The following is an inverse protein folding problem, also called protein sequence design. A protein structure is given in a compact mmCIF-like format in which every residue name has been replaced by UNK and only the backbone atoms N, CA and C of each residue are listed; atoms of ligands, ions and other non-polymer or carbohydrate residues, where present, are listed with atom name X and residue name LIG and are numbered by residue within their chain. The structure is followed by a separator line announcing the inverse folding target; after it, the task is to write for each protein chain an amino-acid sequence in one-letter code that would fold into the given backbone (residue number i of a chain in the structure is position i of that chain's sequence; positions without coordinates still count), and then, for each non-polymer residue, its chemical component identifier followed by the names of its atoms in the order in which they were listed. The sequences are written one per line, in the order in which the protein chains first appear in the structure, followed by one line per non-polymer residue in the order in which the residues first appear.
data_IF_861756197686
#
_entry.id   IF_861756197686
#
_cell.length_a   1.000
_cell.length_b   1.000
_cell.length_c   1.000
_cell.angle_alpha   90.00
_cell.angle_beta   90.00
_cell.angle_gamma   90.00
#
_symmetry.space_group_name_H-M   'P 1'
#
loop_
_entity.id
_entity.type
_entity.pdbx_description
1 polymer ?
#
# COMPACT_ATOMS: atom_id res chain seq x y z
N UNK A 1 17.49 -7.35 -6.70
CA UNK A 1 15.79 -6.22 -6.49
C UNK A 1 14.86 -7.04 -6.98
N UNK A 2 13.42 -6.45 -6.19
CA UNK A 2 12.68 -6.68 -6.43
C UNK A 2 12.05 -6.73 -7.86
N UNK A 3 11.79 -5.12 -8.43
CA UNK A 3 11.56 -4.57 -9.40
C UNK A 3 12.79 -5.44 -11.25
N UNK A 4 13.93 -6.27 -10.36
CA UNK A 4 14.62 -6.75 -11.15
C UNK A 4 13.92 -8.21 -11.45
N UNK A 5 13.64 -8.54 -10.39
CA UNK A 5 12.90 -10.18 -10.38
C UNK A 5 11.61 -9.98 -11.14
N UNK A 6 10.95 -8.88 -11.79
CA UNK A 6 9.65 -8.81 -11.88
C UNK A 6 10.06 -8.66 -13.67
N UNK A 7 11.16 -7.90 -13.81
CA UNK A 7 11.81 -7.37 -15.36
C UNK A 7 12.58 -8.71 -15.43
N UNK A 8 13.31 -9.58 -15.58
CA UNK A 8 13.49 -10.55 -15.56
C UNK A 8 13.29 -12.35 -16.19
N UNK A 9 11.85 -12.15 -15.08
CA UNK A 9 11.74 -13.88 -14.80
C UNK A 9 10.21 -13.78 -15.81
N UNK A 10 10.18 -15.14 -16.49
CA UNK A 10 9.48 -15.34 -16.99
C UNK A 10 7.82 -16.20 -16.02
N UNK A 11 8.99 -16.51 -14.99
CA UNK A 11 7.72 -17.00 -13.64
C UNK A 11 8.25 -16.54 -11.91
N UNK A 12 7.53 -16.28 -11.26
CA UNK A 12 7.90 -15.30 -9.55
C UNK A 12 7.35 -16.32 -8.92
N UNK A 13 8.04 -16.78 -8.19
CA UNK A 13 7.42 -17.55 -6.87
C UNK A 13 7.67 -16.53 -5.55
N UNK A 14 6.35 -16.59 -4.79
CA UNK A 14 6.41 -15.54 -3.70
C UNK A 14 5.98 -16.96 -2.39
N UNK A 15 6.74 -16.77 -1.66
CA UNK A 15 7.17 -17.45 -0.44
C UNK A 15 7.04 -16.53 1.01
N UNK A 16 6.24 -17.58 1.88
CA UNK A 16 6.71 -16.91 3.37
C UNK A 16 5.99 -17.51 4.28
N UNK A 17 7.33 -17.56 5.30
CA UNK A 17 7.41 -19.32 6.34
C UNK A 17 7.93 -20.15 5.50
N UNK A 18 8.31 -20.03 4.34
CA UNK A 18 8.60 -21.44 3.61
C UNK A 18 7.53 -22.17 3.33
N UNK A 19 6.17 -21.95 2.66
CA UNK A 19 5.18 -21.68 1.75
C UNK A 19 4.94 -20.82 0.80
N UNK A 20 4.88 -21.79 -0.10
CA UNK A 20 4.60 -20.81 -1.10
C UNK A 20 3.03 -20.09 -1.01
N UNK A 21 3.22 -18.51 -1.96
CA UNK A 21 1.96 -17.84 -1.52
C UNK A 21 1.51 -18.13 -2.42
N UNK A 22 2.27 -17.54 -3.74
CA UNK A 22 1.58 -17.24 -5.39
C UNK A 22 3.01 -17.75 -6.13
N UNK A 23 2.45 -18.02 -7.24
CA UNK A 23 3.64 -18.40 -8.36
C UNK A 23 2.27 -18.19 -10.04
N UNK A 24 3.34 -17.10 -10.39
CA UNK A 24 2.57 -16.51 -11.92
C UNK A 24 3.76 -16.30 -12.76
N UNK A 25 3.28 -15.40 -14.03
CA UNK A 25 4.04 -14.19 -14.21
C UNK A 25 4.22 -13.26 -13.42
N UNK A 26 5.33 -12.53 -13.86
CA UNK A 26 5.43 -11.04 -12.88
C UNK A 26 4.23 -10.11 -12.94
N UNK A 27 4.07 -10.02 -14.11
CA UNK A 27 2.46 -9.07 -14.62
C UNK A 27 1.05 -9.59 -13.28
N UNK A 28 0.90 -11.08 -13.86
CA UNK A 28 -0.04 -11.72 -13.10
C UNK A 28 -0.51 -11.63 -12.08
N UNK A 29 0.87 -11.74 -10.90
CA UNK A 29 1.30 -11.57 -9.37
C UNK A 29 1.32 -10.13 -9.17
N UNK A 30 1.21 -9.34 -9.78
CA UNK A 30 1.28 -7.87 -9.91
C UNK A 30 -0.34 -7.37 -9.86
N UNK A 31 -1.03 -7.78 -11.15
CA UNK A 31 -2.19 -7.34 -11.43
C UNK A 31 -3.11 -8.13 -10.73
N UNK A 32 -2.57 -9.49 -10.26
CA UNK A 32 -3.61 -10.50 -9.49
C UNK A 32 -3.23 -11.08 -8.23
N UNK A 33 -3.00 -9.92 -7.40
CA UNK A 33 -2.07 -11.23 -6.14
C UNK A 33 -3.40 -11.83 -5.34
N UNK A 34 -2.67 -13.13 -4.49
CA UNK A 34 -3.58 -14.19 -3.91
C UNK A 34 -4.21 -13.58 -2.43
N UNK A 35 -3.33 -12.78 -1.63
CA UNK A 35 -3.43 -12.22 -0.12
C UNK A 35 -2.41 -10.83 -0.59
N UNK A 36 -2.64 -10.21 1.22
CA UNK A 36 -1.97 -8.89 1.15
C UNK A 36 -0.25 -9.16 1.29
N UNK A 37 -0.09 -9.91 1.69
CA UNK A 37 1.29 -10.20 1.22
C UNK A 37 1.78 -10.29 0.62
N UNK A 38 1.32 -11.19 -0.45
CA UNK A 38 1.77 -10.99 -1.73
C UNK A 38 1.73 -9.50 -2.46
N UNK A 39 0.37 -8.98 -2.14
CA UNK A 39 0.29 -7.59 -3.07
C UNK A 39 1.10 -6.26 -2.59
N UNK A 40 1.51 -6.66 -1.29
CA UNK A 40 2.82 -5.83 -0.79
C UNK A 40 3.84 -6.03 -0.68
N UNK A 41 4.74 -7.88 -0.69
CA UNK A 41 5.82 -7.69 -1.49
C UNK A 41 6.13 -7.35 -2.28
N UNK A 42 5.26 -7.79 -3.69
CA UNK A 42 5.63 -7.26 -5.28
C UNK A 42 5.35 -6.19 -5.57
N UNK A 43 4.91 -4.87 -4.95
CA UNK A 43 4.82 -3.51 -5.40
C UNK A 43 4.43 -3.03 -4.09
N UNK A 44 4.37 -1.98 -3.87
CA UNK A 44 3.27 -0.41 -3.09
C UNK A 44 2.09 -1.14 -3.27
N UNK A 45 0.58 -0.51 -2.33
CA UNK A 45 -0.15 -1.40 -2.10
C UNK A 45 -0.79 -0.68 -1.23
N UNK A 46 -2.20 0.20 -1.50
CA UNK A 46 -3.09 0.51 -0.37
C UNK A 46 -4.06 -0.48 -0.30
N UNK A 47 -4.04 -1.17 1.08
CA UNK A 47 -4.87 -2.14 1.46
C UNK A 47 -5.64 -2.18 2.16
N UNK A 48 -7.35 -2.49 1.96
CA UNK A 48 -8.22 -1.65 2.94
C UNK A 48 -9.20 -2.76 3.18
N UNK A 49 -10.06 -2.52 4.00
CA UNK A 49 -10.92 -3.63 4.28
C UNK A 49 -12.02 -2.91 3.60
N UNK A 50 -13.02 -4.18 2.85
CA UNK A 50 -14.05 -4.07 2.33
C UNK A 50 -15.32 -4.84 2.25
N UNK A 51 -16.70 -4.40 2.00
CA UNK A 51 -17.42 -5.71 1.74
C UNK A 51 -17.75 -5.36 0.61
N UNK A 52 -17.64 -6.58 -0.02
CA UNK A 52 -18.49 -6.93 -1.86
C UNK A 52 -19.83 -7.07 -1.27
N UNK A 53 -20.50 -5.85 -2.00
CA UNK A 53 -21.57 -5.69 -1.71
C UNK A 53 -22.40 -7.11 -3.08
N UNK A 54 -22.34 -6.72 -3.98
CA UNK A 54 -22.56 -7.96 -5.03
C UNK A 54 -21.31 -7.82 -6.02
N UNK A 55 -21.18 -8.88 -7.00
CA UNK A 55 -20.47 -9.10 -8.12
C UNK A 55 -20.31 -7.48 -9.16
N UNK A 56 -18.93 -7.56 -8.87
CA UNK A 56 -18.62 -6.01 -9.75
C UNK A 56 -19.40 -5.04 -8.74
N UNK A 57 -19.19 -4.97 -7.19
CA UNK A 57 -19.45 -3.94 -6.73
C UNK A 57 -19.43 -3.82 -5.28
N UNK A 58 -17.83 -3.02 -4.91
CA UNK A 58 -17.72 -3.16 -3.75
C UNK A 58 -17.52 -1.80 -2.77
N UNK A 59 -17.75 -2.01 -1.46
CA UNK A 59 -18.23 -0.96 -0.51
C UNK A 59 -16.80 -0.85 0.64
N UNK A 60 -16.28 0.11 0.67
CA UNK A 60 -15.48 0.80 1.31
C UNK A 60 -15.38 1.90 2.04
N UNK A 61 -14.99 2.83 3.00
CA UNK A 61 -14.92 4.11 3.41
C UNK A 61 -16.36 4.58 3.27
N UNK A 62 -17.05 3.65 3.48
CA UNK A 62 -18.66 4.25 3.19
C UNK A 62 -19.06 4.38 2.12
N UNK A 63 -18.63 4.13 1.03
CA UNK A 63 -18.72 4.16 -0.41
C UNK A 63 -18.45 3.29 -1.18
N UNK A 64 -19.51 3.17 -2.19
CA UNK A 64 -19.94 2.05 -3.62
C UNK A 64 -19.14 2.22 -4.60
N UNK A 65 -18.27 1.13 -4.88
CA UNK A 65 -17.42 1.22 -6.08
C UNK A 65 -17.74 0.05 -6.89
N UNK A 66 -17.45 0.46 -8.31
CA UNK A 66 -17.72 -0.60 -9.40
C UNK A 66 -16.13 -1.07 -9.28
N UNK A 67 -16.16 -2.37 -9.42
CA UNK A 67 -14.69 -2.98 -10.17
C UNK A 67 -15.09 -4.09 -10.71
N UNK A 68 -13.72 -4.75 -11.33
CA UNK A 68 -14.17 -5.47 -12.45
C UNK A 68 -14.29 -7.01 -12.12
N UNK A 69 -14.20 -7.36 -10.29
CA UNK A 69 -14.05 -8.67 -9.78
C UNK A 69 -15.48 -9.26 -9.48
N UNK A 70 -15.51 -10.59 -9.47
CA UNK A 70 -16.50 -11.74 -9.44
C UNK A 70 -16.32 -12.72 -8.57
N UNK A 71 -16.93 -13.92 -8.25
CA UNK A 71 -16.80 -14.67 -7.74
C UNK A 71 -17.04 -14.68 -6.25
N UNK A 72 -17.46 -13.82 -5.58
CA UNK A 72 -17.83 -13.43 -4.05
C UNK A 72 -19.28 -13.54 -3.60
N UNK A 73 -19.62 -14.12 -2.43
CA UNK A 73 -20.46 -14.06 -1.75
C UNK A 73 -21.28 -12.40 -1.53
N UNK A 74 -22.40 -12.47 -1.65
CA UNK A 74 -23.14 -11.54 -1.37
C UNK A 74 -22.63 -10.72 0.44
N UNK A 75 -22.41 -9.57 0.60
CA UNK A 75 -21.61 -8.73 1.57
C UNK A 75 -20.58 -9.94 1.94
N UNK A 76 -20.06 -10.37 1.58
CA UNK A 76 -18.71 -10.82 1.91
C UNK A 76 -17.47 -9.87 2.31
N UNK A 77 -17.10 -9.83 3.43
CA UNK A 77 -16.04 -8.99 3.69
C UNK A 77 -14.77 -9.82 2.67
N UNK A 78 -14.41 -8.43 2.55
CA UNK A 78 -12.96 -8.67 1.77
C UNK A 78 -11.98 -7.67 2.15
N UNK A 79 -10.81 -7.96 1.11
CA UNK A 79 -9.13 -7.15 1.09
C UNK A 79 -9.76 -6.37 -0.25
N UNK A 80 -9.20 -4.78 -0.12
CA UNK A 80 -9.52 -4.62 -1.05
C UNK A 80 -7.53 -3.70 -1.53
N UNK A 81 -7.66 -3.36 -2.88
CA UNK A 81 -5.68 -3.16 -2.79
C UNK A 81 -6.17 -1.96 -4.01
N UNK A 82 -5.40 -1.46 -4.01
CA UNK A 82 -5.46 0.06 -4.80
C UNK A 82 -3.70 -0.01 -4.97
N UNK A 83 -3.20 -0.10 -5.87
CA UNK A 83 -2.37 0.34 -6.13
C UNK A 83 -2.01 1.78 -6.57
N UNK A 84 -0.50 2.68 -5.46
CA UNK A 84 -0.39 3.66 -5.63
C UNK A 84 -0.30 4.49 -7.33
N UNK A 85 0.06 4.26 -8.11
CA UNK A 85 0.03 5.07 -9.61
C UNK A 85 -1.02 4.94 -10.50
N UNK A 86 -2.72 4.01 -9.73
CA UNK A 86 -3.73 3.77 -10.31
C UNK A 86 -4.16 5.18 -9.50
N UNK A 87 -4.10 5.67 -8.80
CA UNK A 87 -4.87 6.49 -8.10
C UNK A 87 -4.67 8.21 -9.11
N UNK A 88 -5.83 8.26 -9.09
CA UNK A 88 -5.88 9.58 -9.85
C UNK A 88 -6.30 10.61 -9.30
N UNK A 89 -5.31 12.00 -8.65
CA UNK A 89 -5.66 12.66 -7.84
C UNK A 89 -6.57 13.79 -8.97
N UNK A 90 -7.24 14.57 -7.78
CA UNK A 90 -8.41 15.17 -9.34
C UNK A 90 -8.63 16.84 -7.92
N UNK A 91 -9.55 17.43 -8.31
CA UNK A 91 -10.09 18.75 -7.69
C UNK A 91 -11.07 17.74 -6.77
N UNK A 92 -11.35 18.63 -5.46
CA UNK A 92 -12.05 18.05 -3.89
C UNK A 92 -13.59 17.16 -4.75
N UNK A 93 -13.98 18.51 -5.57
CA UNK A 93 -15.32 18.25 -5.90
C UNK A 93 -16.05 17.28 -7.14
N UNK A 94 -14.97 16.71 -7.74
CA UNK A 94 -14.17 15.40 -8.77
C UNK A 94 -13.86 14.29 -8.00
N UNK A 95 -13.91 14.31 -6.82
CA UNK A 95 -13.07 12.96 -6.40
C UNK A 95 -14.24 12.19 -5.22
N UNK A 96 -14.27 10.62 -5.39
CA UNK A 96 -14.55 10.18 -4.69
C UNK A 96 -14.47 10.09 -2.77
N UNK A 97 -13.46 9.89 -2.71
CA UNK A 97 -12.93 10.50 -1.77
C UNK A 97 -12.21 11.78 -1.51
N UNK A 98 -12.05 12.68 -0.18
CA UNK A 98 -11.54 13.55 0.08
C UNK A 98 -11.08 13.78 1.20
N UNK A 99 -9.18 13.79 0.94
CA UNK A 99 -8.14 13.58 2.06
C UNK A 99 -7.19 15.06 1.89
N UNK A 100 -6.42 15.18 3.10
CA UNK A 100 -5.23 16.08 2.86
C UNK A 100 -4.05 15.95 2.80
N UNK A 101 -2.88 16.33 1.94
CA UNK A 101 -2.02 15.65 1.84
C UNK A 101 -0.97 16.03 3.04
N UNK A 102 -0.33 14.89 3.63
CA UNK A 102 0.25 14.86 4.78
C UNK A 102 1.83 14.89 4.69
N UNK A 103 2.25 14.12 3.79
CA UNK A 103 4.04 14.06 2.99
C UNK A 103 3.80 13.83 1.60
N UNK A 104 5.09 14.73 1.32
CA UNK A 104 5.33 14.08 0.06
C UNK A 104 7.44 14.17 -0.14
N UNK A 105 7.13 13.21 -1.05
CA UNK A 105 8.90 12.59 -1.12
C UNK A 105 8.98 12.71 -2.90
N UNK A 106 9.98 13.30 -3.51
CA UNK A 106 10.34 13.01 -4.64
C UNK A 106 11.32 11.72 -4.44
N UNK A 107 10.93 10.86 -5.93
CA UNK A 107 11.64 9.49 -5.71
C UNK A 107 12.23 10.12 -7.30
N UNK A 108 12.37 11.00 -7.82
CA UNK A 108 13.68 10.90 -9.23
C UNK A 108 12.42 11.05 -10.22
N UNK A 109 11.16 10.45 -10.32
CA UNK A 109 10.25 10.06 -11.72
C UNK A 109 9.47 10.96 -11.42
N UNK A 110 8.62 10.73 -9.93
CA UNK A 110 7.39 10.64 -9.84
C UNK A 110 7.34 11.12 -8.12
N UNK A 111 6.62 11.66 -7.27
CA UNK A 111 6.46 12.02 -6.04
C UNK A 111 5.77 10.91 -5.01
N UNK A 112 5.83 10.11 -4.07
CA UNK A 112 5.45 9.45 -3.32
C UNK A 112 4.54 10.72 -2.25
N UNK A 113 3.17 10.48 -2.21
CA UNK A 113 2.29 11.60 -1.90
C UNK A 113 1.33 10.46 -0.55
N UNK A 114 1.88 11.17 0.60
CA UNK A 114 0.92 10.15 1.43
C UNK A 114 -0.08 11.44 1.67
N UNK A 115 -1.39 10.96 2.03
CA UNK A 115 -2.66 11.43 1.42
C UNK A 115 -3.68 10.98 3.09
N UNK A 116 -4.12 11.87 3.91
CA UNK A 116 -4.91 11.12 5.00
C UNK A 116 -6.36 11.56 4.30
N UNK A 117 -6.79 10.06 4.56
CA UNK A 117 -8.31 10.10 4.23
C UNK A 117 -9.14 9.53 5.56
N UNK A 118 -9.58 10.67 6.71
CA UNK A 118 -9.73 10.30 8.09
C UNK A 118 -9.43 9.34 8.34
N UNK A 119 -7.98 9.52 8.90
CA UNK A 119 -7.25 8.36 9.46
C UNK A 119 -6.56 7.25 8.78
N UNK A 120 -6.53 6.98 7.93
CA UNK A 120 -5.94 6.34 7.05
C UNK A 120 -4.81 6.84 5.92
N UNK A 121 -4.01 6.87 5.81
CA UNK A 121 -2.55 7.24 5.40
C UNK A 121 -2.75 6.32 3.65
N UNK A 122 -2.97 6.95 2.74
CA UNK A 122 -2.94 6.25 1.49
C UNK A 122 -1.85 6.67 1.11
N UNK A 123 -0.54 6.32 0.43
CA UNK A 123 0.21 6.33 -0.80
C UNK A 123 -0.64 6.53 -1.68
N UNK A 124 -0.02 7.47 -2.86
CA UNK A 124 -0.19 7.89 -3.90
C UNK A 124 1.28 8.44 -4.56
N UNK A 125 1.31 8.07 -5.80
CA UNK A 125 2.48 7.68 -6.73
C UNK A 125 2.24 8.80 -7.65
N UNK A 126 2.21 9.68 -8.03
CA UNK A 126 1.94 11.01 -9.04
C UNK A 126 3.18 11.95 -9.48
N UNK A 127 3.29 12.25 -10.62
CA UNK A 127 4.15 13.32 -11.39
C UNK A 127 4.11 14.18 -10.80
N UNK A 128 2.66 14.70 -10.70
CA UNK A 128 2.69 16.58 -9.91
C UNK A 128 2.70 16.68 -8.08
N UNK A 129 3.48 17.98 -8.14
CA UNK A 129 3.39 18.47 -6.70
C UNK A 129 2.40 18.24 -6.61
N UNK A 130 1.90 18.59 -4.93
CA UNK A 130 0.91 18.91 -4.26
C UNK A 130 1.71 19.29 -2.53
N UNK A 131 1.55 20.46 -2.47
CA UNK A 131 1.83 20.75 -1.72
C UNK A 131 0.99 20.03 0.34
N UNK A 132 2.00 19.90 1.26
CA UNK A 132 1.87 19.35 2.55
C UNK A 132 0.31 20.76 3.09
N UNK A 133 -0.55 19.73 3.55
CA UNK A 133 -1.98 20.33 3.73
C UNK A 133 -2.90 20.84 2.71
N UNK A 134 -2.56 20.37 1.43
CA UNK A 134 -3.68 20.74 0.44
C UNK A 134 -4.53 19.67 0.83
N UNK A 135 -5.63 20.16 0.64
CA UNK A 135 -6.45 19.37 0.04
C UNK A 135 -7.02 18.62 -1.12
N UNK A 136 -7.05 17.64 -1.56
CA UNK A 136 -7.41 16.97 -2.79
C UNK A 136 -8.66 15.86 -2.60
N UNK A 137 -8.99 15.78 -3.80
CA UNK A 137 -10.40 14.42 -4.10
C UNK A 137 -9.15 13.53 -4.72
N UNK A 138 -9.62 12.02 -5.04
CA UNK A 138 -9.05 10.93 -5.51
C UNK A 138 -10.17 10.39 -6.19
N UNK A 139 -9.88 9.97 -7.15
CA UNK A 139 -10.56 8.98 -8.15
C UNK A 139 -10.22 7.77 -8.71
N UNK A 140 -11.05 7.09 -8.80
CA UNK A 140 -10.81 4.98 -9.06
C UNK A 140 -11.82 5.06 -9.99
N UNK A 141 -11.21 4.49 -11.37
CA UNK A 141 -12.08 3.48 -11.77
C UNK A 141 -12.12 2.29 -11.46
N UNK A 142 -12.99 1.22 -12.02
CA UNK A 142 -13.11 0.34 -11.76
C UNK A 142 -12.01 -0.86 -12.19
N UNK A 143 -11.09 -0.49 -12.87
CA UNK A 143 -9.94 -1.27 -12.98
C UNK A 143 -8.76 -1.42 -11.91
N UNK A 144 -8.95 0.00 -11.19
CA UNK A 144 -7.94 0.53 -10.02
C UNK A 144 -8.16 -0.48 -9.10
N UNK A 145 -9.16 -0.84 -8.91
CA UNK A 145 -9.70 -1.51 -7.73
C UNK A 145 -9.80 -3.31 -7.88
N UNK A 146 -8.63 -3.80 -7.05
CA UNK A 146 -8.57 -5.51 -6.96
C UNK A 146 -9.27 -5.91 -5.61
N UNK A 147 -9.72 -6.82 -5.94
CA UNK A 147 -10.93 -7.44 -4.33
C UNK A 147 -10.40 -9.23 -4.29
N UNK A 148 -9.30 -8.97 -3.04
CA UNK A 148 -8.85 -10.36 -2.58
C UNK A 148 -9.88 -10.85 -1.57
N UNK A 149 -9.95 -12.37 -1.30
CA UNK A 149 -10.92 -12.55 0.55
C UNK A 149 -9.13 -12.56 0.90
N UNK A 150 -10.37 -12.77 2.19
CA UNK A 150 -9.68 -12.34 3.80
C UNK A 150 -8.83 -13.35 4.03
N UNK A 151 -7.90 -13.07 4.08
CA UNK A 151 -6.66 -14.19 4.67
C UNK A 151 -6.11 -14.09 6.31
N UNK A 152 -4.95 -14.41 6.69
CA UNK A 152 -4.24 -14.82 7.93
C UNK A 152 -3.19 -13.27 7.91
N UNK A 153 -3.08 -12.72 6.69
CA UNK A 153 -2.50 -11.36 6.28
C UNK A 153 -3.29 -10.09 6.13
N UNK A 154 -4.47 -9.88 5.80
CA UNK A 154 -5.66 -9.23 6.19
C UNK A 154 -5.48 -8.13 7.37
N UNK A 155 -5.16 -6.83 6.78
CA UNK A 155 -5.23 -5.77 7.37
C UNK A 155 -3.52 -5.37 8.65
N UNK A 156 -2.98 -6.48 8.05
CA UNK A 156 -1.28 -6.51 7.87
C UNK A 156 -0.45 -5.38 7.30
N UNK A 157 -0.77 -4.93 6.37
CA UNK A 157 -0.03 -4.16 4.97
C UNK A 157 -1.03 -2.94 4.74
N UNK A 158 -0.69 -2.08 3.84
CA UNK A 158 -1.27 -1.33 3.14
C UNK A 158 -1.65 0.34 3.58
N UNK A 159 -1.40 0.17 5.40
CA UNK A 159 -1.87 1.72 5.85
C UNK A 159 -0.21 2.19 6.00
N UNK A 160 0.13 2.94 5.65
CA UNK A 160 1.21 4.24 5.35
C UNK A 160 1.22 5.08 6.35
N UNK A 161 0.34 4.90 7.70
CA UNK A 161 0.52 5.67 9.06
C UNK A 161 1.62 5.41 9.52
N UNK A 162 2.57 4.61 9.92
CA UNK A 162 3.76 4.72 10.26
C UNK A 162 4.93 5.49 9.12
N UNK A 163 4.78 5.12 8.13
CA UNK A 163 5.59 5.74 6.79
C UNK A 163 5.62 7.29 7.68
N UNK A 164 4.45 8.10 7.68
CA UNK A 164 4.39 9.28 8.16
C UNK A 164 5.04 9.72 9.11
N UNK A 165 5.06 9.08 10.54
CA UNK A 165 5.81 9.01 11.19
C UNK A 165 7.59 9.16 11.52
N UNK A 166 7.43 8.09 10.58
CA UNK A 166 9.38 7.65 10.71
C UNK A 166 9.36 9.00 9.26
N UNK A 167 8.85 10.09 8.83
CA UNK A 167 9.59 10.97 8.27
C UNK A 167 9.33 12.26 9.42
N UNK A 168 8.37 12.05 9.90
CA UNK A 168 8.35 13.18 11.37
C UNK A 168 9.25 13.16 11.93
N UNK A 169 9.87 12.12 12.58
CA UNK A 169 11.15 11.89 13.21
C UNK A 169 12.08 12.40 12.62
N UNK A 170 12.22 11.95 11.60
CA UNK A 170 13.62 12.77 10.43
C UNK A 170 13.50 13.91 10.20
N UNK A 171 12.50 14.37 9.86
CA UNK A 171 12.05 16.28 9.77
C UNK A 171 12.58 17.13 10.88
N UNK A 172 12.12 16.32 12.13
CA UNK A 172 12.19 17.17 13.36
C UNK A 172 14.34 17.43 13.41
N UNK A 173 14.19 18.87 13.71
CA UNK A 173 15.82 19.11 13.09
C UNK A 173 16.46 18.84 14.81
N UNK A 174 15.31 18.41 15.49
CA UNK A 174 16.40 17.93 17.24
C UNK A 174 16.18 16.73 17.46
N UNK A 175 15.91 15.84 16.19
CA UNK A 175 16.58 14.40 16.29
C UNK A 175 17.56 13.94 16.11
N UNK A 176 18.28 12.90 17.15
CA UNK A 176 19.72 12.57 17.20
C UNK A 176 20.09 11.25 16.53
N UNK A 177 20.27 11.43 14.91
CA UNK A 177 20.18 10.25 14.14
C UNK A 177 21.56 9.74 14.66
N UNK A 178 21.25 8.45 15.61
CA UNK A 178 22.48 7.41 15.41
C UNK A 178 23.12 6.99 16.82
N UNK A 179 22.96 5.84 17.93
CA UNK A 179 24.13 5.04 17.93
C UNK A 179 24.17 3.73 17.18
N UNK A 180 25.01 3.45 16.30
CA UNK A 180 25.56 2.39 16.34
C UNK A 180 25.48 1.02 17.12
N UNK A 181 24.56 -0.06 16.30
CA UNK A 181 24.28 -1.48 16.92
C UNK A 181 25.46 -2.40 16.93
N UNK A 182 26.64 -1.75 17.17
CA UNK A 182 27.96 -2.31 16.91
C UNK A 182 28.54 -2.76 17.93
N UNK A 183 28.14 -2.53 19.13
CA UNK A 183 28.93 -2.93 20.47
C UNK A 183 27.99 -3.95 21.26
N UNK A 184 27.53 -5.02 21.30
CA UNK A 184 27.35 -6.02 22.36
C UNK A 184 27.55 -7.48 21.77
N UNK A 185 28.80 -7.27 21.60
CA UNK A 185 29.70 -8.85 21.76
C UNK A 185 31.01 -8.86 22.71
N UNK A 186 31.87 -8.00 23.34
CA UNK A 186 32.46 -8.05 24.27
C UNK A 186 32.62 -7.99 25.80
N UNK A 187 31.43 -8.41 26.30
CA UNK A 187 31.41 -8.09 27.41
C UNK A 187 30.75 -9.45 28.39
N UNK A 188 31.00 -10.60 27.72
CA UNK A 188 30.86 -11.36 28.91
C UNK A 188 32.16 -12.40 29.17
N UNK A 189 33.28 -11.89 29.09
CA UNK A 189 34.42 -12.82 29.12
C UNK A 189 35.01 -11.93 30.36
N UNK A 190 34.89 -11.41 32.04
CA UNK A 190 35.04 -11.95 32.76
C UNK A 190 34.19 -10.88 34.42
N UNK A 191 33.71 -12.19 34.99
CA UNK A 191 33.72 -12.35 36.33
C UNK A 191 33.11 -13.50 36.76
N UNK A 192 34.13 -14.15 37.54
CA UNK A 192 33.69 -15.34 38.72
C UNK A 192 33.00 -16.55 37.68
#
# INVERSE_FOLDING_TARGET
DQEEALSMSDTVVVMDRGRIQQIGTPEGIYNEPKNAFVADFIGESNILDGIMRDDFLVEFFGRKFRCLDKGFAKNEPVDIVVRPEDIDIVPTEKGHLRGTVDSVTFKGVHYDTIVDFKGFKWLIQTTDYYPVGTEIGIKLTPDDIHVMKKSEYSGMFGDYSSYSAEYDEISDPDTIIGEDDSTLIEESLNEY
#
